data_IF_319307140699
#
_entry.id   IF_319307140699
#
_cell.length_a   1.000
_cell.length_b   1.000
_cell.length_c   1.000
_cell.angle_alpha   90.00
_cell.angle_beta   90.00
_cell.angle_gamma   90.00
#
_symmetry.space_group_name_H-M   'P 1'
#
loop_
_entity.id
_entity.type
_entity.pdbx_description
1 polymer ?
#
# COMPACT_ATOMS: atom_id res chain seq x y z
N UNK A 1 -4.78 -4.82 12.37
CA UNK A 1 -3.84 -4.81 11.20
C UNK A 1 -4.38 -5.08 10.21
N UNK A 2 -3.86 -4.35 9.24
CA UNK A 2 -3.90 -4.88 7.80
C UNK A 2 -3.08 -6.27 7.26
N UNK A 3 -3.08 -6.82 6.37
CA UNK A 3 -2.21 -7.62 5.44
C UNK A 3 -1.66 -7.32 4.47
N UNK A 4 -0.57 -7.49 3.84
CA UNK A 4 0.11 -6.88 2.65
C UNK A 4 1.69 -7.89 2.33
N UNK A 5 1.34 -7.89 1.22
CA UNK A 5 2.82 -8.42 0.38
C UNK A 5 3.37 -7.34 -0.44
N UNK A 6 5.03 -7.58 -0.56
CA UNK A 6 5.86 -6.41 -1.14
C UNK A 6 6.45 -8.27 -2.05
N UNK A 7 7.05 -7.86 -3.00
CA UNK A 7 7.79 -8.44 -3.84
C UNK A 7 8.18 -7.62 -5.01
N UNK A 8 9.81 -7.92 -5.09
CA UNK A 8 11.03 -7.40 -6.27
C UNK A 8 11.95 -8.11 -6.53
N UNK A 9 11.82 -8.72 -8.09
CA UNK A 9 12.76 -9.71 -8.49
C UNK A 9 12.40 -9.58 -9.80
N UNK A 10 12.99 -10.77 -10.29
CA UNK A 10 13.04 -11.21 -11.75
C UNK A 10 12.27 -12.40 -11.35
N UNK A 11 11.06 -12.29 -12.70
CA UNK A 11 10.17 -13.61 -12.98
C UNK A 11 10.39 -14.04 -14.18
N UNK A 12 10.11 -15.25 -14.38
CA UNK A 12 10.13 -15.79 -15.97
C UNK A 12 8.77 -15.68 -16.35
N UNK A 13 7.92 -16.11 -15.27
CA UNK A 13 6.50 -15.89 -15.70
C UNK A 13 5.38 -15.53 -14.31
N UNK A 14 4.40 -14.92 -14.33
CA UNK A 14 3.93 -14.69 -13.39
C UNK A 14 3.49 -15.59 -11.83
N UNK A 15 3.11 -16.90 -12.19
CA UNK A 15 2.68 -17.92 -11.09
C UNK A 15 3.13 -17.66 -10.21
N UNK A 16 4.30 -17.95 -9.47
CA UNK A 16 4.64 -17.79 -7.96
C UNK A 16 3.74 -16.57 -7.64
N UNK A 17 3.64 -15.36 -8.47
CA UNK A 17 2.86 -13.55 -7.56
C UNK A 17 1.76 -13.93 -7.67
N UNK A 18 1.04 -14.68 -8.67
CA UNK A 18 -0.36 -15.58 -8.76
C UNK A 18 -1.04 -16.07 -7.19
N UNK A 19 -0.03 -16.93 -6.88
CA UNK A 19 -0.16 -17.68 -5.91
C UNK A 19 0.06 -16.56 -4.38
N UNK A 20 1.50 -16.11 -4.56
CA UNK A 20 1.12 -15.23 -3.52
C UNK A 20 0.03 -14.38 -2.99
N UNK A 21 -0.78 -13.49 -4.40
CA UNK A 21 -1.80 -12.97 -4.05
C UNK A 21 -2.89 -13.90 -3.88
N UNK A 22 -3.31 -14.79 -3.81
CA UNK A 22 -4.30 -16.07 -3.16
C UNK A 22 -3.87 -16.41 -1.72
N UNK A 23 -2.84 -16.42 -1.75
CA UNK A 23 -2.07 -16.35 0.10
C UNK A 23 -2.51 -15.57 0.70
N UNK A 24 -2.49 -14.23 0.13
CA UNK A 24 -3.25 -13.17 0.95
C UNK A 24 -4.51 -12.90 0.95
N UNK A 25 -5.00 -13.29 -0.33
CA UNK A 25 -6.92 -13.31 -0.04
C UNK A 25 -6.69 -14.30 1.24
N UNK A 26 -6.42 -15.13 1.41
CA UNK A 26 -7.21 -16.46 2.56
C UNK A 26 -6.53 -15.15 3.63
N UNK A 27 -5.46 -15.20 3.53
CA UNK A 27 -4.81 -14.59 5.12
C UNK A 27 -5.73 -13.37 5.28
N UNK A 28 -6.04 -12.83 4.63
CA UNK A 28 -7.23 -11.48 4.64
C UNK A 28 -8.65 -11.82 4.70
N UNK A 29 -9.00 -13.16 4.33
CA UNK A 29 -10.40 -13.83 4.56
C UNK A 29 -10.50 -14.80 5.86
N UNK A 30 -9.76 -15.03 6.48
CA UNK A 30 -9.53 -15.47 7.78
C UNK A 30 -8.00 -15.30 8.44
N UNK A 31 -7.91 -14.44 9.56
CA UNK A 31 -6.47 -14.47 10.12
C UNK A 31 -6.55 -14.62 11.53
N UNK A 32 -5.86 -16.11 11.83
CA UNK A 32 -6.31 -16.82 13.04
C UNK A 32 -5.07 -15.78 14.19
N UNK A 33 -4.36 -15.34 13.63
CA UNK A 33 -3.72 -14.47 15.01
C UNK A 33 -4.63 -12.71 15.04
N UNK A 34 -4.97 -12.62 14.01
CA UNK A 34 -5.92 -11.67 14.24
C UNK A 34 -6.93 -11.71 15.18
N UNK A 35 -7.82 -12.73 14.55
CA UNK A 35 -8.76 -13.24 15.88
C UNK A 35 -7.98 -13.54 17.12
N UNK A 36 -6.89 -14.35 17.75
CA UNK A 36 -6.75 -14.68 18.41
C UNK A 36 -5.98 -13.06 19.77
N UNK A 37 -5.37 -12.33 18.81
CA UNK A 37 -4.51 -11.02 19.55
C UNK A 37 -5.16 -9.78 19.54
N UNK A 38 -6.19 -9.97 18.22
CA UNK A 38 -6.54 -8.27 18.25
C UNK A 38 -8.45 -8.00 18.25
N UNK A 39 -8.99 -9.37 18.08
CA UNK A 39 -10.90 -9.67 17.67
C UNK A 39 -11.07 -8.98 16.32
N UNK A 40 -9.98 -9.47 15.58
CA UNK A 40 -9.83 -8.67 14.57
C UNK A 40 -9.73 -9.64 13.38
N UNK A 41 -10.53 -10.73 12.62
CA UNK A 41 -10.39 -11.95 12.00
C UNK A 41 -10.44 -11.62 10.52
N UNK A 42 -10.79 -11.03 10.32
CA UNK A 42 -11.24 -10.38 8.28
C UNK A 42 -10.40 -9.05 8.06
N UNK A 43 -10.02 -8.53 7.30
CA UNK A 43 -9.48 -7.60 6.69
C UNK A 43 -10.15 -7.19 5.05
N UNK A 44 -11.34 -6.10 5.66
CA UNK A 44 -12.84 -6.00 4.91
C UNK A 44 -12.86 -4.95 3.96
N UNK A 45 -11.75 -3.75 4.66
CA UNK A 45 -12.21 -2.29 4.48
C UNK A 45 -11.29 -2.30 2.89
N UNK A 46 -11.33 -2.33 2.01
CA UNK A 46 -10.95 -2.58 1.08
C UNK A 46 -9.77 -3.23 0.70
N UNK A 47 -8.98 -3.35 -0.53
CA UNK A 47 -7.78 -3.93 -1.35
C UNK A 47 -7.12 -2.87 -2.06
N UNK A 48 -5.91 -2.86 -2.14
CA UNK A 48 -5.38 -2.39 -3.97
C UNK A 48 -3.95 -3.16 -3.92
N UNK A 49 -3.87 -2.82 -5.04
CA UNK A 49 -2.20 -2.91 -5.80
C UNK A 49 -1.46 -2.09 -6.51
N UNK A 50 -0.14 -2.29 -6.81
CA UNK A 50 0.56 -1.85 -7.47
C UNK A 50 1.66 -2.71 -7.83
N UNK A 51 1.49 -2.67 -9.44
CA UNK A 51 2.53 -3.82 -9.65
C UNK A 51 2.67 -3.12 -11.06
N UNK A 52 4.43 -3.15 -11.17
CA UNK A 52 4.85 -2.57 -11.85
C UNK A 52 6.21 -3.65 -12.72
N UNK A 53 5.87 -3.67 -14.19
CA UNK A 53 6.45 -4.94 -14.72
C UNK A 53 7.76 -4.16 -16.00
N UNK A 54 8.85 -4.28 -15.38
CA UNK A 54 10.43 -4.40 -16.33
C UNK A 54 10.50 -4.88 -17.41
N UNK A 55 10.26 -4.87 -18.73
CA UNK A 55 11.00 -6.14 -19.66
C UNK A 55 11.61 -4.87 -20.72
N UNK A 56 12.49 -5.76 -21.23
CA UNK A 56 13.37 -5.28 -22.57
C UNK A 56 12.56 -4.25 -23.31
N UNK A 57 11.54 -4.38 -23.91
CA UNK A 57 10.26 -3.93 -24.39
C UNK A 57 9.98 -2.84 -23.83
N UNK A 58 9.80 -2.61 -22.60
CA UNK A 58 9.62 -1.48 -21.68
C UNK A 58 8.71 -1.64 -20.44
N UNK A 59 8.20 -0.62 -20.16
CA UNK A 59 7.53 -0.89 -18.23
C UNK A 59 6.14 -0.34 -18.57
N UNK A 60 5.27 -1.28 -17.78
CA UNK A 60 4.15 -1.40 -17.71
C UNK A 60 3.58 -1.26 -16.02
N UNK A 61 2.62 -0.63 -15.80
CA UNK A 61 2.38 -0.43 -14.31
C UNK A 61 0.62 -0.82 -14.09
N UNK A 62 0.32 -1.43 -13.42
CA UNK A 62 -1.24 -1.61 -13.17
C UNK A 62 -1.51 -0.69 -11.44
N UNK A 63 -1.77 0.35 -11.08
CA UNK A 63 -2.36 0.88 -10.33
C UNK A 63 -4.02 0.61 -9.73
N UNK A 64 -4.71 -0.21 -9.01
CA UNK A 64 -6.18 -0.84 -8.59
C UNK A 64 -6.13 -0.40 -7.10
N UNK A 65 -7.03 -0.18 -6.69
CA UNK A 65 -7.90 -0.13 -5.67
C UNK A 65 -9.43 -0.26 -6.02
N UNK A 66 -9.92 -0.94 -4.94
CA UNK A 66 -11.01 -0.90 -4.04
C UNK A 66 -11.72 -1.30 -3.18
N UNK A 67 -12.96 -0.74 -2.36
CA UNK A 67 -13.30 -0.68 -1.44
C UNK A 67 -14.11 -1.74 -1.10
N UNK A 68 -14.26 -2.67 -1.81
CA UNK A 68 -14.93 -4.44 -1.58
C UNK A 68 -13.37 -5.07 -0.88
N UNK A 69 -14.20 -6.24 0.13
CA UNK A 69 -13.35 -6.92 0.80
C UNK A 69 -12.21 -7.46 -0.50
N UNK A 70 -10.96 -7.76 -0.07
CA UNK A 70 -10.03 -8.69 -1.03
C UNK A 70 -10.86 -10.01 -1.50
N UNK A 71 -11.37 -10.62 -0.48
CA UNK A 71 -12.15 -11.63 -0.70
C UNK A 71 -13.26 -11.72 -1.43
N UNK A 72 -13.58 -11.01 -1.35
CA UNK A 72 -15.26 -10.71 -1.91
C UNK A 72 -14.67 -9.80 -3.63
N UNK A 73 -13.72 -9.67 -4.00
CA UNK A 73 -13.52 -9.45 -5.14
C UNK A 73 -12.86 -10.54 -6.32
N UNK A 74 -12.15 -10.07 -7.12
CA UNK A 74 -11.44 -10.51 -8.46
C UNK A 74 -10.18 -10.13 -8.51
N UNK A 75 -8.96 -10.25 -7.37
CA UNK A 75 -7.65 -9.59 -7.06
C UNK A 75 -6.79 -10.61 -8.25
N UNK A 76 -6.92 -11.94 -8.08
CA UNK A 76 -6.40 -13.22 -8.78
C UNK A 76 -6.50 -12.60 -10.19
N UNK A 77 -8.01 -12.52 -10.61
CA UNK A 77 -8.22 -11.73 -12.05
C UNK A 77 -7.25 -10.73 -12.61
N UNK A 78 -7.51 -9.57 -11.68
CA UNK A 78 -7.05 -8.36 -12.20
C UNK A 78 -5.67 -8.67 -12.01
N UNK A 79 -4.32 -8.67 -11.08
CA UNK A 79 -3.29 -8.85 -10.68
C UNK A 79 -3.01 -10.01 -12.03
N UNK A 80 -3.66 -11.19 -12.05
CA UNK A 80 -3.15 -12.36 -12.71
C UNK A 80 -2.88 -12.20 -14.38
N UNK A 81 -4.22 -11.33 -14.62
CA UNK A 81 -3.88 -10.82 -16.16
C UNK A 81 -2.74 -9.89 -16.42
N UNK A 82 -2.24 -8.87 -15.91
CA UNK A 82 -1.13 -8.19 -15.80
C UNK A 82 -0.04 -8.91 -15.50
N UNK A 83 0.07 -9.91 -14.46
CA UNK A 83 1.61 -10.88 -14.37
C UNK A 83 1.58 -12.06 -15.75
N UNK A 84 0.47 -12.25 -16.77
CA UNK A 84 0.15 -13.13 -17.27
C UNK A 84 1.75 -12.76 -18.44
N UNK A 85 2.71 -13.62 -18.85
CA UNK A 85 3.58 -13.71 -19.70
C UNK A 85 4.53 -12.43 -19.31
N UNK A 86 4.57 -11.93 -18.15
CA UNK A 86 5.93 -11.55 -17.58
C UNK A 86 6.81 -12.30 -17.18
N UNK A 87 7.96 -11.74 -18.35
CA UNK A 87 8.94 -12.28 -18.08
C UNK A 87 9.93 -11.22 -17.92
N UNK A 88 10.29 -10.71 -16.89
CA UNK A 88 11.36 -9.58 -16.41
C UNK A 88 11.16 -8.97 -14.98
N UNK A 89 11.76 -7.59 -14.68
CA UNK A 89 12.15 -7.69 -12.81
C UNK A 89 10.26 -6.99 -12.79
N UNK A 90 9.91 -7.39 -11.64
CA UNK A 90 8.81 -7.33 -10.78
C UNK A 90 8.40 -6.44 -9.82
N UNK A 91 8.28 -5.16 -9.66
CA UNK A 91 8.00 -4.90 -8.44
C UNK A 91 6.08 -4.74 -8.16
N UNK A 92 5.56 -5.40 -6.81
CA UNK A 92 4.42 -5.65 -6.66
C UNK A 92 4.30 -5.54 -4.86
N UNK A 93 3.15 -4.78 -4.99
CA UNK A 93 2.87 -4.22 -3.53
C UNK A 93 1.27 -4.17 -3.68
N UNK A 94 1.01 -5.23 -2.89
CA UNK A 94 -0.79 -6.04 -2.31
C UNK A 94 -0.81 -5.54 -0.77
N UNK A 95 -2.28 -4.99 -0.59
CA UNK A 95 -2.70 -4.12 0.36
C UNK A 95 -4.37 -4.81 0.69
N UNK A 96 -4.58 -5.67 1.86
CA UNK A 96 -5.83 -6.07 2.57
C UNK A 96 -5.81 -5.07 3.92
N UNK A 97 -7.50 -4.24 3.55
CA UNK A 97 -6.90 -3.32 4.27
C UNK A 97 -8.00 -3.93 5.45
N UNK A 98 -7.57 -3.40 7.14
CA UNK A 98 -8.42 -3.07 7.92
C UNK A 98 -8.50 -1.41 8.82
N UNK A 99 -9.76 -0.90 8.43
CA UNK A 99 -9.78 0.14 8.55
C UNK A 99 -9.21 0.50 10.39
N UNK A 100 -8.81 0.98 11.30
CA UNK A 100 -9.02 1.39 12.26
C UNK A 100 -9.49 2.23 12.94
N UNK A 101 -10.40 2.41 13.51
CA UNK A 101 -11.76 3.06 14.41
C UNK A 101 -11.74 4.57 14.33
N UNK A 102 -12.60 4.84 13.44
CA UNK A 102 -12.59 6.39 13.02
C UNK A 102 -11.35 7.05 11.68
N UNK A 103 -11.04 6.45 10.86
CA UNK A 103 -10.86 6.03 9.72
C UNK A 103 -11.80 5.82 8.18
N UNK A 104 -11.79 6.71 7.22
CA UNK A 104 -12.26 6.57 6.78
C UNK A 104 -12.38 5.43 5.82
N UNK A 105 -13.53 4.77 5.05
CA UNK A 105 -13.47 3.80 4.19
C UNK A 105 -13.60 4.39 3.13
N UNK A 106 -12.62 4.81 2.26
CA UNK A 106 -13.16 5.34 0.89
C UNK A 106 -11.55 5.17 0.20
N UNK A 107 -12.28 5.07 -1.31
CA UNK A 107 -11.03 4.93 -2.67
C UNK A 107 -9.51 5.66 -1.93
N UNK A 108 -9.58 6.81 -1.81
CA UNK A 108 -8.48 7.68 -1.31
C UNK A 108 -7.48 7.31 -0.27
N UNK A 109 -7.80 6.35 0.67
CA UNK A 109 -7.75 5.79 1.92
C UNK A 109 -7.13 4.52 1.72
N UNK A 110 -7.78 3.93 0.41
CA UNK A 110 -7.32 2.46 -0.06
C UNK A 110 -5.91 2.49 -0.40
N UNK A 111 -5.15 1.45 0.36
CA UNK A 111 -3.54 1.49 -0.03
C UNK A 111 -3.75 0.56 -1.84
N UNK A 112 -2.08 0.93 -1.97
CA UNK A 112 -1.32 1.88 -2.03
C UNK A 112 -1.53 3.04 -2.47
N UNK A 113 -1.07 3.69 -1.21
CA UNK A 113 -1.48 5.62 -1.45
C UNK A 113 -0.51 5.82 -2.38
N UNK A 114 -0.86 7.20 -3.15
CA UNK A 114 0.22 7.95 -4.32
C UNK A 114 0.41 9.28 -4.27
N UNK A 115 1.42 10.21 -4.27
CA UNK A 115 1.93 11.25 -4.13
C UNK A 115 2.75 11.51 -5.41
N UNK A 116 2.82 12.94 -5.69
CA UNK A 116 3.56 13.22 -6.67
C UNK A 116 5.09 14.40 -5.88
N UNK A 117 5.87 14.08 -6.08
CA UNK A 117 7.76 14.33 -5.67
C UNK A 117 7.47 16.18 -5.87
N UNK A 118 8.36 17.02 -5.16
CA UNK A 118 8.89 18.15 -5.73
C UNK A 118 9.42 18.25 -7.39
N UNK A 119 10.14 17.11 -7.20
CA UNK A 119 11.06 16.95 -8.95
C UNK A 119 10.08 15.68 -9.83
N UNK A 120 8.84 15.68 -9.29
CA UNK A 120 8.11 15.18 -10.41
C UNK A 120 7.81 14.02 -10.89
N UNK A 121 8.44 12.91 -9.46
CA UNK A 121 8.50 11.27 -9.20
C UNK A 121 6.90 11.49 -8.69
N UNK A 122 6.35 9.69 -8.89
CA UNK A 122 5.45 9.21 -8.35
C UNK A 122 5.91 8.60 -7.06
N UNK A 123 5.33 8.88 -6.24
CA UNK A 123 6.22 8.22 -4.53
C UNK A 123 4.52 6.83 -4.62
N UNK A 124 4.82 6.10 -4.48
CA UNK A 124 3.63 4.85 -3.77
C UNK A 124 4.16 4.55 -2.20
N UNK A 125 2.75 4.00 -1.50
CA UNK A 125 3.17 3.59 -0.10
C UNK A 125 2.34 2.93 0.49
N UNK A 126 2.60 1.32 0.78
CA UNK A 126 1.99 0.40 1.38
C UNK A 126 2.26 0.53 3.19
N UNK A 127 1.10 0.70 4.23
CA UNK A 127 1.67 0.49 5.70
C UNK A 127 0.62 -0.25 6.30
N UNK A 128 1.44 -0.75 7.42
CA UNK A 128 0.26 -1.64 7.81
C UNK A 128 0.88 -1.36 9.48
N UNK A 129 0.50 -0.35 10.15
CA UNK A 129 0.46 0.33 11.32
C UNK A 129 -0.22 1.64 11.68
N UNK A 130 -0.19 2.44 12.17
CA UNK A 130 -0.43 4.12 12.23
C UNK A 130 0.60 5.27 12.26
N UNK A 131 0.85 6.33 11.91
CA UNK A 131 1.39 7.83 12.07
C UNK A 131 0.56 8.41 13.01
N UNK A 132 1.72 9.42 13.88
CA UNK A 132 0.99 10.93 14.28
C UNK A 132 0.50 11.87 13.29
N UNK A 133 -0.63 11.47 13.06
CA UNK A 133 -0.88 12.38 11.87
C UNK A 133 -1.05 13.87 11.98
N UNK A 134 -0.81 14.42 13.20
CA UNK A 134 -1.19 15.69 13.65
C UNK A 134 -0.14 16.36 13.37
N UNK A 135 1.18 15.73 13.75
CA UNK A 135 2.76 15.94 13.24
C UNK A 135 2.61 16.23 11.31
N UNK A 136 2.35 14.89 11.21
CA UNK A 136 2.16 14.85 9.86
C UNK A 136 1.48 15.77 8.49
N UNK A 137 0.35 16.34 9.25
CA UNK A 137 -0.33 17.31 8.94
C UNK A 137 0.24 18.82 8.57
N UNK A 138 1.37 19.42 9.86
CA UNK A 138 2.26 20.24 9.86
C UNK A 138 3.42 20.35 8.88
N UNK A 139 3.84 19.29 8.78
CA UNK A 139 5.04 18.76 7.75
C UNK A 139 4.31 18.79 6.35
N UNK A 140 2.97 18.41 5.98
CA UNK A 140 2.61 18.44 4.81
C UNK A 140 1.92 19.91 4.33
N UNK A 141 1.80 20.78 4.79
CA UNK A 141 1.72 22.00 5.07
C UNK A 141 0.02 21.61 4.37
N UNK A 142 -1.12 20.68 5.64
CA UNK A 142 -2.71 21.00 4.70
C UNK A 142 -3.21 20.89 6.02
N UNK A 143 -4.32 21.18 5.61
CA UNK A 143 -5.36 21.99 6.27
C UNK A 143 -5.95 21.10 7.00
N UNK A 144 -6.20 21.29 8.26
CA UNK A 144 -7.26 20.08 9.30
C UNK A 144 -8.12 19.61 8.83
N UNK A 145 -9.58 19.96 7.85
CA UNK A 145 -10.50 20.01 7.07
C UNK A 145 -10.15 18.87 6.01
N UNK A 146 -9.25 19.31 5.52
CA UNK A 146 -8.96 18.35 4.36
C UNK A 146 -8.06 17.07 4.98
N UNK A 147 -7.79 16.73 6.28
CA UNK A 147 -7.53 15.55 6.73
C UNK A 147 -8.15 14.51 7.51
N UNK A 148 -9.65 14.81 6.98
CA UNK A 148 -10.63 13.86 7.51
C UNK A 148 -10.63 12.79 6.48
N UNK A 149 -10.67 13.01 5.27
CA UNK A 149 -10.75 12.46 4.06
C UNK A 149 -10.24 11.53 4.06
N UNK A 150 -8.85 11.74 4.58
CA UNK A 150 -7.32 10.76 4.41
C UNK A 150 -7.23 9.70 5.40
N UNK A 151 -6.51 8.41 5.13
CA UNK A 151 -5.80 7.90 6.23
C UNK A 151 -4.57 8.81 6.69
N UNK A 152 -3.77 8.05 7.51
CA UNK A 152 -2.85 8.86 7.95
C UNK A 152 -1.40 8.55 7.03
N UNK A 153 -1.61 7.13 6.70
CA UNK A 153 -0.35 6.89 5.70
C UNK A 153 -0.48 8.04 4.58
N UNK A 154 -1.58 7.97 4.11
CA UNK A 154 -2.05 8.78 2.87
C UNK A 154 -1.28 10.47 3.31
N UNK A 155 -1.53 11.12 3.94
CA UNK A 155 -0.68 12.49 4.75
C UNK A 155 0.50 11.76 4.73
N UNK A 156 0.99 11.34 5.64
CA UNK A 156 2.62 10.75 6.00
C UNK A 156 3.18 10.61 4.14
N UNK A 157 2.42 10.03 3.09
CA UNK A 157 3.00 9.88 1.85
C UNK A 157 2.89 11.14 1.26
N UNK A 158 2.43 11.90 1.47
CA UNK A 158 2.02 13.34 0.89
C UNK A 158 3.00 14.49 1.43
N UNK A 159 3.37 14.19 3.31
CA UNK A 159 4.41 15.01 3.83
C UNK A 159 5.87 14.39 3.28
N UNK A 160 6.04 13.33 3.24
CA UNK A 160 7.37 12.66 2.74
C UNK A 160 7.62 12.88 1.23
N UNK A 161 6.85 13.09 0.16
CA UNK A 161 6.72 13.72 -1.39
C UNK A 161 6.99 14.96 -1.46
N UNK A 162 6.34 16.23 -0.08
CA UNK A 162 6.79 17.37 0.25
C UNK A 162 8.63 17.56 0.72
N UNK A 163 9.33 16.44 1.31
CA UNK A 163 10.30 16.61 1.41
C UNK A 163 11.31 16.32 0.53
N UNK A 164 10.68 15.47 -0.35
CA UNK A 164 11.88 14.96 -1.38
C UNK A 164 11.46 15.34 -2.96
N UNK A 165 13.19 15.43 -4.00
CA UNK A 165 13.27 15.56 -5.15
C UNK A 165 12.87 14.77 -5.98
N UNK A 166 13.21 13.58 -6.56
CA UNK A 166 13.09 12.30 -6.70
C UNK A 166 12.94 11.29 -6.16
N UNK A 167 14.50 11.09 -5.45
CA UNK A 167 14.43 10.10 -4.45
C UNK A 167 14.10 9.76 -3.72
N UNK A 168 14.25 8.40 -2.44
CA UNK A 168 14.08 8.48 -1.32
C UNK A 168 15.05 8.55 -0.43
N UNK A 169 15.62 9.45 0.20
CA UNK A 169 17.11 8.92 0.89
C UNK A 169 16.74 8.29 2.40
N UNK A 170 17.84 8.00 2.55
CA UNK A 170 18.27 7.21 4.59
C UNK A 170 17.43 8.05 5.13
N UNK A 171 17.93 9.61 5.25
CA UNK A 171 17.25 10.92 6.06
C UNK A 171 15.53 10.90 6.28
N UNK A 172 15.43 10.74 4.61
CA UNK A 172 14.20 10.60 4.78
C UNK A 172 13.26 9.62 5.18
N UNK A 173 13.53 8.66 5.29
CA UNK A 173 12.78 7.50 5.77
C UNK A 173 13.52 7.11 7.13
N UNK A 174 14.13 8.06 8.03
CA UNK A 174 14.24 7.89 9.41
C UNK A 174 13.83 9.09 10.31
N UNK A 175 13.43 10.71 9.01
CA UNK A 175 12.20 11.31 9.35
C UNK A 175 11.15 10.61 9.17
N UNK A 176 10.69 10.11 8.34
CA UNK A 176 8.74 9.60 8.23
C UNK A 176 8.90 8.24 9.44
N UNK A 177 10.06 7.36 9.64
CA UNK A 177 10.13 6.42 11.19
C UNK A 177 9.83 7.51 12.40
N UNK A 178 9.94 8.14 12.53
CA UNK A 178 9.76 9.22 13.98
C UNK A 178 8.74 9.75 14.31
N UNK A 179 7.72 9.43 13.16
CA UNK A 179 6.30 9.86 13.16
C UNK A 179 5.53 9.03 13.40
N UNK A 180 5.90 7.26 13.42
CA UNK A 180 5.56 5.81 13.67
C UNK A 180 4.88 6.20 15.02
N UNK A 181 3.61 5.27 14.91
CA UNK A 181 2.77 5.57 16.45
C UNK A 181 3.28 3.84 16.88
N UNK A 182 2.54 2.96 15.86
CA UNK A 182 2.27 1.56 16.11
C UNK A 182 3.81 0.76 15.60
N UNK A 183 3.20 0.16 14.33
CA UNK A 183 4.17 -0.44 13.91
C UNK A 183 4.57 0.11 12.57
N UNK A 184 6.30 -0.29 12.22
CA UNK A 184 6.43 0.30 10.67
C UNK A 184 6.72 -0.36 9.79
N UNK A 185 5.75 -1.89 8.96
CA UNK A 185 5.72 -2.33 8.81
C UNK A 185 5.33 -1.41 7.03
N UNK A 186 6.35 -1.08 6.06
CA UNK A 186 6.13 -0.16 5.11
C UNK A 186 6.98 -0.58 3.64
N UNK A 187 6.30 -0.06 2.62
CA UNK A 187 6.95 -0.37 1.52
C UNK A 187 6.92 0.71 1.08
N UNK A 188 7.73 1.93 0.51
CA UNK A 188 7.52 2.71 -0.07
C UNK A 188 8.54 2.63 -1.64
#
# INVERSE_FOLDING_TARGET
MCRMVLAVGRVKDGETLVDVVKSLVNAASMDPYGREFLNEEQHRDGWGALVIGIRDSGVAMLHHRSVKPIFEDNPVGVIGSFLKSLDGVVVMMVHARAASTGTPINIFSTHPVRAITNGGSELYMVHNGSFSKDLLLKAADVSEGVASRYNDTYIANLALARRIGNDVGRDDLTWLLNHVRTGANLGV
#
